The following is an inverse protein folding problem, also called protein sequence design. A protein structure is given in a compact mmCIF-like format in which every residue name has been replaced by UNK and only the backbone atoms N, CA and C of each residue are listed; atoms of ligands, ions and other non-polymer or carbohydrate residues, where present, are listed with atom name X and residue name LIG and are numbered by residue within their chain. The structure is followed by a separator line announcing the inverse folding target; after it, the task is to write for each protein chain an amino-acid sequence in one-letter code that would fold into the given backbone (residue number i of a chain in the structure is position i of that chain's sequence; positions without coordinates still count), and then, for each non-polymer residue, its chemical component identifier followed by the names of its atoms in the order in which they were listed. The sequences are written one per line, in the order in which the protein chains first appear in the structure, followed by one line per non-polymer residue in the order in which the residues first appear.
data_IF_659092123529
#
_entry.id   IF_659092123529
#
_cell.length_a   1.000
_cell.length_b   1.000
_cell.length_c   1.000
_cell.angle_alpha   90.00
_cell.angle_beta   90.00
_cell.angle_gamma   90.00
#
_symmetry.space_group_name_H-M   'P 1'
#
loop_
_entity.id
_entity.type
_entity.pdbx_description
1 polymer ?
#
# COMPACT_ATOMS: atom_id res chain seq x y z
N UNK A 1 16.89 11.22 -16.11
CA UNK A 1 16.11 10.44 -15.12
C UNK A 1 15.35 9.74 -15.16
N UNK A 2 15.58 8.82 -14.75
CA UNK A 2 14.56 7.28 -15.39
C UNK A 2 13.23 7.52 -13.87
N UNK A 3 12.16 7.60 -14.36
CA UNK A 3 11.19 7.46 -13.61
C UNK A 3 10.60 6.36 -13.37
N UNK A 4 10.52 5.60 -12.20
CA UNK A 4 10.05 4.52 -11.67
C UNK A 4 8.59 4.50 -11.45
N UNK A 5 7.84 3.29 -11.34
CA UNK A 5 5.89 3.29 -10.88
C UNK A 5 6.56 2.23 -10.61
N UNK A 6 5.67 2.30 -9.34
CA UNK A 6 5.27 1.57 -7.98
C UNK A 6 3.93 1.14 -8.09
N UNK A 7 2.92 -0.05 -8.23
CA UNK A 7 2.00 -0.16 -7.10
C UNK A 7 2.13 -1.01 -6.45
N UNK A 8 1.47 0.04 -4.84
CA UNK A 8 1.49 -0.62 -3.56
C UNK A 8 0.31 -0.81 -2.93
N UNK A 9 0.17 -2.05 -2.30
CA UNK A 9 -1.09 -2.30 -1.20
C UNK A 9 -0.50 -1.89 0.25
N UNK A 10 -1.60 -0.86 0.76
CA UNK A 10 -1.17 -0.54 2.28
C UNK A 10 -2.33 -0.95 3.00
N UNK A 11 -2.00 -1.45 4.21
CA UNK A 11 -2.66 -1.63 5.11
C UNK A 11 -3.59 -0.72 5.78
N UNK A 12 -4.44 -1.30 6.69
CA UNK A 12 -5.36 -0.26 7.98
C UNK A 12 -4.23 0.02 8.70
N UNK A 13 -4.66 1.00 9.59
CA UNK A 13 -3.61 1.54 10.66
C UNK A 13 -3.07 0.67 11.82
N UNK A 14 -4.17 -0.40 12.33
CA UNK A 14 -3.69 -1.60 12.95
C UNK A 14 -2.88 -2.54 12.58
N UNK A 15 -2.92 -2.79 11.34
CA UNK A 15 -1.56 -3.66 11.21
C UNK A 15 -0.11 -2.96 10.27
N UNK A 16 -0.88 -1.31 9.97
CA UNK A 16 0.47 -0.59 9.76
C UNK A 16 1.43 -0.48 11.05
N UNK A 17 1.12 0.07 12.49
CA UNK A 17 1.17 0.31 13.50
C UNK A 17 1.97 -0.91 14.12
N UNK A 18 1.35 -1.89 13.69
CA UNK A 18 2.16 -3.50 14.23
C UNK A 18 3.50 -3.60 13.17
N UNK A 19 3.46 -3.38 12.20
CA UNK A 19 4.87 -3.49 11.02
C UNK A 19 5.75 -2.11 11.77
N UNK A 20 5.46 -1.19 11.93
CA UNK A 20 5.87 0.09 11.82
C UNK A 20 6.64 0.04 13.46
N UNK A 21 6.27 -0.88 14.65
CA UNK A 21 6.73 -0.92 15.69
C UNK A 21 8.09 -1.82 15.71
N UNK A 22 8.17 -3.09 14.85
CA UNK A 22 9.01 -3.93 14.12
C UNK A 22 10.17 -2.92 13.43
N UNK A 23 9.85 -1.97 12.54
CA UNK A 23 10.87 -1.09 12.52
C UNK A 23 11.86 -0.22 13.45
N UNK A 24 10.93 0.46 14.56
CA UNK A 24 11.59 0.93 14.84
C UNK A 24 12.63 0.29 16.26
N UNK A 25 11.79 -1.03 16.47
CA UNK A 25 12.95 -2.00 17.06
C UNK A 25 14.57 -2.02 16.44
N UNK A 26 14.35 -2.15 15.35
CA UNK A 26 15.36 -2.83 14.62
C UNK A 26 16.34 -1.16 14.36
N UNK A 27 15.83 -0.24 14.21
CA UNK A 27 16.85 1.09 14.04
C UNK A 27 17.37 1.33 15.62
N UNK A 28 16.35 1.10 16.56
CA UNK A 28 17.22 1.21 17.75
C UNK A 28 18.40 0.31 17.99
N UNK A 29 18.10 -1.06 17.70
CA UNK A 29 19.30 -1.89 17.72
C UNK A 29 20.30 -1.41 16.41
N UNK A 30 20.15 -0.57 15.89
CA UNK A 30 21.35 -0.22 14.88
C UNK A 30 21.33 -0.73 13.79
N UNK A 31 19.96 -2.11 13.05
CA UNK A 31 20.25 -2.94 12.29
C UNK A 31 20.03 -1.80 11.29
N UNK A 32 18.87 -1.64 10.48
CA UNK A 32 19.15 -0.70 9.41
C UNK A 32 17.60 0.42 10.27
N UNK A 33 17.79 1.75 9.33
CA UNK A 33 16.93 2.79 9.48
C UNK A 33 16.29 3.24 8.23
N UNK A 34 16.81 2.38 6.73
CA UNK A 34 16.63 2.58 5.58
C UNK A 34 15.14 2.50 5.10
N UNK A 35 13.86 1.86 5.59
CA UNK A 35 13.04 2.33 5.51
C UNK A 35 12.25 3.61 5.57
N UNK A 36 12.61 3.40 7.07
CA UNK A 36 12.65 5.28 8.24
C UNK A 36 12.79 6.09 6.98
N UNK A 37 14.12 6.44 6.83
CA UNK A 37 14.59 7.57 6.88
C UNK A 37 14.14 7.88 4.92
N UNK A 38 13.69 6.86 4.43
CA UNK A 38 12.94 6.90 2.68
C UNK A 38 12.09 7.35 3.07
N UNK A 39 11.06 7.68 4.75
CA UNK A 39 9.67 8.08 4.43
C UNK A 39 8.61 6.95 3.97
N UNK A 40 9.26 5.67 4.06
CA UNK A 40 8.22 4.62 3.62
C UNK A 40 6.95 4.32 4.17
N UNK A 41 6.25 3.49 3.99
CA UNK A 41 5.05 3.05 4.72
C UNK A 41 4.91 1.84 4.67
N UNK A 42 4.76 0.36 5.82
CA UNK A 42 4.75 -0.59 5.49
C UNK A 42 3.69 -0.95 4.22
N UNK A 43 3.82 -1.25 3.49
CA UNK A 43 3.22 -2.00 2.01
C UNK A 43 2.88 -3.44 1.19
N UNK A 44 2.72 -3.68 0.76
CA UNK A 44 3.12 -5.00 -0.33
C UNK A 44 3.21 -4.66 -1.62
N UNK A 45 4.25 -4.68 -2.25
CA UNK A 45 4.54 -4.44 -3.73
C UNK A 45 3.85 -4.95 -4.66
N UNK A 46 2.47 -4.73 -5.37
CA UNK A 46 2.13 -5.49 -6.00
C UNK A 46 2.79 -5.67 -8.11
N UNK A 47 3.37 -4.49 -7.55
CA UNK A 47 4.05 -4.03 -9.10
C UNK A 47 5.33 -3.05 -9.14
N UNK A 48 6.33 -3.20 -9.49
CA UNK A 48 7.26 -2.29 -9.58
C UNK A 48 8.22 -2.15 -11.16
N UNK A 49 8.24 -0.97 -12.03
CA UNK A 49 8.93 -0.83 -13.29
C UNK A 49 9.67 0.16 -13.57
N UNK A 50 10.78 0.42 -14.20
CA UNK A 50 11.51 1.73 -14.44
C UNK A 50 10.79 2.02 -15.30
N UNK A 51 9.92 1.73 -16.06
CA UNK A 51 9.32 2.46 -16.78
C UNK A 51 7.53 1.81 -17.53
N UNK A 52 6.74 2.75 -16.99
CA UNK A 52 5.59 2.47 -17.38
C UNK A 52 4.82 3.72 -17.89
N UNK A 53 3.87 3.54 -18.63
CA UNK A 53 2.87 4.81 -19.36
C UNK A 53 1.91 5.20 -18.50
N UNK A 54 1.80 6.05 -17.48
CA UNK A 54 1.24 6.68 -16.56
C UNK A 54 -0.07 6.72 -16.50
N UNK A 55 -0.34 6.89 -18.28
CA UNK A 55 -2.35 7.27 -18.30
C UNK A 55 -2.74 5.68 -18.59
N UNK A 56 -2.25 4.46 -19.52
CA UNK A 56 -2.79 3.69 -19.07
C UNK A 56 -2.45 2.55 -17.86
N UNK A 57 -1.30 3.15 -17.10
CA UNK A 57 -1.44 2.36 -15.63
C UNK A 57 -2.73 3.03 -15.02
N UNK A 58 -2.90 4.18 -15.23
CA UNK A 58 -4.57 5.00 -14.14
C UNK A 58 -5.39 4.03 -14.66
N UNK A 59 -5.57 3.93 -16.30
CA UNK A 59 -6.61 3.29 -16.48
C UNK A 59 -6.88 2.01 -16.14
N UNK A 60 -5.43 1.05 -16.02
CA UNK A 60 -5.32 -0.51 -15.36
C UNK A 60 -6.14 -0.37 -13.79
N UNK A 61 -5.86 0.74 -13.07
CA UNK A 61 -5.62 1.07 -11.61
C UNK A 61 -6.97 1.38 -11.21
N UNK A 62 -7.52 2.11 -12.28
CA UNK A 62 -9.39 2.49 -11.54
C UNK A 62 -10.38 1.66 -11.66
N UNK A 63 -10.25 0.34 -13.23
CA UNK A 63 -10.94 -0.85 -13.92
C UNK A 63 -10.64 -1.48 -12.34
N UNK A 64 -9.17 -1.84 -11.78
CA UNK A 64 -9.15 -2.77 -10.61
C UNK A 64 -9.85 -2.26 -9.43
N UNK A 65 -9.76 -1.35 -9.41
CA UNK A 65 -9.96 -0.27 -8.03
C UNK A 65 -11.45 -0.08 -7.46
N UNK A 66 -12.35 -0.30 -9.08
CA UNK A 66 -14.40 -0.35 -8.73
C UNK A 66 -14.17 -2.07 -8.52
N UNK A 67 -13.47 -2.70 -8.69
CA UNK A 67 -13.78 -4.29 -8.20
C UNK A 67 -13.22 -5.01 -6.94
N UNK A 68 -12.51 -4.00 -6.33
CA UNK A 68 -11.81 -4.81 -5.27
C UNK A 68 -12.16 -4.09 -3.82
N UNK A 69 -13.06 -4.87 -3.27
CA UNK A 69 -13.33 -4.22 -1.80
C UNK A 69 -11.98 -4.69 -0.72
N UNK A 70 -11.69 -4.14 0.54
CA UNK A 70 -10.76 -4.41 1.36
C UNK A 70 -11.17 -6.01 1.64
N UNK A 71 -10.14 -6.59 2.31
CA UNK A 71 -9.91 -8.04 2.77
C UNK A 71 -9.08 -8.31 3.59
N UNK A 72 -9.44 -9.21 4.19
CA UNK A 72 -8.41 -9.48 5.36
C UNK A 72 -7.26 -9.98 5.00
N UNK A 73 -6.15 -9.28 5.81
CA UNK A 73 -4.73 -9.58 5.57
C UNK A 73 -4.29 -10.42 6.50
N UNK A 74 -2.96 -11.44 6.74
CA UNK A 74 -2.00 -11.82 7.64
C UNK A 74 -1.04 -11.84 7.47
N UNK A 75 0.10 -11.53 7.92
CA UNK A 75 1.22 -11.54 7.88
C UNK A 75 1.98 -12.38 9.12
N UNK A 76 2.53 -13.95 7.93
CA UNK A 76 2.30 -15.13 9.17
C UNK A 76 3.63 -15.05 9.57
N UNK A 77 5.12 -15.19 8.18
CA UNK A 77 6.44 -15.39 8.53
C UNK A 77 7.24 -13.91 8.45
N UNK A 78 8.12 -14.49 9.03
CA UNK A 78 9.77 -13.40 8.68
C UNK A 78 10.40 -14.34 8.07
N UNK A 79 10.74 -13.69 6.60
CA UNK A 79 12.02 -14.22 5.64
C UNK A 79 13.04 -13.64 5.10
N UNK A 80 13.86 -13.57 4.30
CA UNK A 80 14.42 -12.90 3.55
C UNK A 80 14.80 -13.45 2.09
N UNK A 81 14.94 -12.23 1.24
CA UNK A 81 15.78 -12.32 0.04
C UNK A 81 17.27 -12.40 -0.55
N UNK A 82 17.57 -13.26 -0.59
CA UNK A 82 18.69 -13.90 -0.97
C UNK A 82 19.33 -11.93 -1.42
N UNK A 83 20.73 -12.59 -1.01
CA UNK A 83 21.67 -10.82 -1.78
C UNK A 83 22.31 -10.63 -0.39
N UNK A 84 23.55 -9.46 -0.67
CA UNK A 84 23.97 -8.79 0.23
C UNK A 84 24.48 -7.72 -0.53
N UNK A 85 24.00 -6.10 0.21
CA UNK A 85 22.87 -6.12 1.31
C UNK A 85 21.38 -6.90 1.31
N UNK A 86 21.09 -7.41 2.58
CA UNK A 86 19.65 -8.23 2.60
C UNK A 86 18.61 -7.53 2.98
N UNK A 87 17.83 -8.17 2.32
CA UNK A 87 15.91 -7.37 2.44
C UNK A 87 15.01 -8.53 2.96
N UNK A 88 14.53 -8.25 4.48
CA UNK A 88 13.80 -8.87 5.49
C UNK A 88 12.44 -8.44 5.19
N UNK A 89 11.91 -9.47 5.27
CA UNK A 89 10.51 -8.79 5.03
C UNK A 89 9.06 -9.96 5.92
N UNK A 90 8.22 -9.30 6.32
CA UNK A 90 6.89 -10.49 6.34
C UNK A 90 6.44 -10.48 5.33
N UNK A 91 5.81 -12.14 5.21
CA UNK A 91 5.27 -13.11 4.23
C UNK A 91 3.64 -13.25 4.23
N UNK A 92 3.17 -12.38 3.77
CA UNK A 92 1.60 -12.13 4.16
C UNK A 92 1.29 -14.31 3.57
N UNK A 93 0.29 -14.19 4.77
CA UNK A 93 -0.39 -15.97 4.42
C UNK A 93 -1.14 -16.23 3.31
N UNK A 94 -0.93 -16.91 2.57
CA UNK A 94 -1.35 -17.04 0.97
C UNK A 94 -2.95 -16.89 1.29
N UNK A 95 -3.67 -16.52 0.52
CA UNK A 95 -5.19 -16.01 0.29
C UNK A 95 -5.62 -15.76 -1.06
N UNK A 96 -6.77 -16.68 -1.18
CA UNK A 96 -8.01 -16.27 -2.47
C UNK A 96 -7.95 -14.76 -2.78
N UNK A 97 -8.19 -13.98 -2.12
CA UNK A 97 -8.38 -12.34 -1.97
C UNK A 97 -6.83 -11.84 -1.94
N UNK A 98 -5.79 -11.81 -2.22
CA UNK A 98 -4.50 -11.03 -2.49
C UNK A 98 -4.09 -11.52 -3.77
N UNK A 99 -4.36 -13.47 -4.22
CA UNK A 99 -3.67 -13.86 -5.28
C UNK A 99 -4.40 -13.10 -6.81
N UNK A 100 -6.09 -13.07 -6.36
CA UNK A 100 -6.99 -12.63 -7.22
C UNK A 100 -6.68 -11.27 -7.30
N UNK A 101 -6.51 -10.62 -6.46
CA UNK A 101 -6.01 -9.11 -6.87
C UNK A 101 -4.95 -9.25 -7.60
N UNK A 102 -3.71 -9.56 -7.56
CA UNK A 102 -2.60 -9.55 -8.06
C UNK A 102 -3.02 -10.24 -9.76
N UNK A 103 -3.23 -11.21 -9.40
CA UNK A 103 -3.80 -11.77 -11.27
C UNK A 103 -5.01 -10.89 -11.89
N UNK A 104 -6.02 -10.04 -11.18
CA UNK A 104 -7.00 -9.27 -11.91
C UNK A 104 -5.82 -7.69 -12.18
N UNK A 105 -5.01 -7.44 -11.27
CA UNK A 105 -3.85 -6.40 -11.39
C UNK A 105 -3.24 -6.49 -12.92
N UNK A 106 -2.41 -7.90 -13.28
CA UNK A 106 -1.96 -8.55 -14.27
C UNK A 106 -2.56 -8.40 -15.39
N UNK A 107 -3.99 -8.74 -15.60
CA UNK A 107 -5.00 -8.91 -16.31
C UNK A 107 -5.59 -7.21 -16.87
N UNK A 108 -5.65 -6.46 -16.04
CA UNK A 108 -5.93 -5.16 -15.84
C UNK A 108 -4.12 -4.35 -16.75
N UNK A 109 -3.26 -4.96 -17.12
CA UNK A 109 -2.29 -4.36 -17.32
C UNK A 109 -1.91 -4.33 -18.79
N UNK A 110 -2.20 -6.17 -18.88
CA UNK A 110 -2.22 -6.95 -20.15
C UNK A 110 -3.10 -6.55 -21.08
N UNK A 111 -4.67 -5.44 -20.89
CA UNK A 111 -5.91 -5.08 -21.79
C UNK A 111 -4.81 -3.64 -22.28
N UNK A 112 -4.34 -2.87 -21.29
CA UNK A 112 -3.91 -1.41 -21.45
C UNK A 112 -2.73 -1.30 -22.09
N UNK A 113 -1.76 -3.00 -22.88
CA UNK A 113 -0.99 -2.86 -23.92
C UNK A 113 0.82 -2.87 -22.45
N UNK A 114 0.27 -2.97 -21.45
CA UNK A 114 1.31 -2.63 -20.35
C UNK A 114 2.41 -4.33 -20.13
N UNK A 115 3.63 -4.01 -20.04
CA UNK A 115 4.61 -5.07 -19.93
C UNK A 115 4.36 -5.20 -18.05
N UNK A 116 4.41 -6.72 -17.79
CA UNK A 116 4.67 -6.69 -16.71
C UNK A 116 5.89 -7.43 -16.39
N UNK A 117 6.99 -7.10 -15.40
CA UNK A 117 7.96 -7.92 -15.23
C UNK A 117 7.87 -9.05 -14.45
N UNK A 118 9.09 -9.70 -14.97
CA UNK A 118 8.79 -11.16 -14.53
C UNK A 118 9.12 -11.71 -13.18
N UNK A 119 9.18 -10.52 -12.08
CA UNK A 119 9.69 -11.07 -11.19
C UNK A 119 8.03 -10.68 -10.12
N UNK A 120 7.18 -9.99 -11.11
CA UNK A 120 5.28 -9.62 -11.13
C UNK A 120 4.57 -10.64 -11.64
N UNK A 121 5.09 -11.37 -12.32
CA UNK A 121 4.04 -12.41 -13.45
C UNK A 121 3.33 -12.75 -12.18
N UNK A 122 2.03 -13.42 -13.14
CA UNK A 122 1.43 -14.87 -12.28
C UNK A 122 2.21 -15.94 -12.12
N UNK A 123 2.58 -16.58 -11.12
CA UNK A 123 3.29 -17.83 -10.97
C UNK A 123 4.84 -17.78 -10.36
N UNK A 124 4.96 -16.15 -10.40
CA UNK A 124 6.28 -15.96 -10.18
C UNK A 124 6.57 -14.80 -8.80
N UNK A 125 5.09 -13.71 -8.66
CA UNK A 125 5.40 -13.24 -7.98
C UNK A 125 5.62 -13.44 -6.29
N UNK A 126 6.58 -12.86 -5.28
CA UNK A 126 6.49 -13.37 -3.73
C UNK A 126 6.00 -12.18 -3.39
N UNK A 127 4.60 -11.99 -2.51
CA UNK A 127 4.33 -11.30 -1.59
C UNK A 127 4.33 -11.10 -0.41
N UNK A 128 5.13 -9.83 -0.18
CA UNK A 128 6.29 -9.78 0.89
C UNK A 128 5.83 -8.12 1.51
N UNK A 129 6.07 -7.61 2.38
CA UNK A 129 6.03 -6.88 3.24
C UNK A 129 7.15 -6.90 3.80
N UNK A 130 7.97 -5.69 3.22
CA UNK A 130 9.34 -5.38 3.98
C UNK A 130 9.75 -4.39 5.62
N UNK A 131 10.41 -5.41 6.28
CA UNK A 131 10.94 -4.78 7.50
C UNK A 131 11.92 -4.52 7.87
N UNK A 132 13.21 -4.80 6.70
CA UNK A 132 14.25 -4.15 7.02
C UNK A 132 15.03 -4.29 5.60
N UNK A 133 15.67 -2.93 5.45
CA UNK A 133 16.34 -3.27 4.40
C UNK A 133 18.05 -2.95 4.62
N UNK A 134 18.56 -2.99 3.18
CA UNK A 134 20.19 -3.26 3.17
C UNK A 134 20.83 -3.23 4.78
N UNK A 135 20.61 -4.59 4.83
CA UNK A 135 21.26 -5.63 6.00
C UNK A 135 22.37 -6.05 5.71
N UNK A 136 23.18 -5.68 6.25
CA UNK A 136 24.88 -6.35 6.09
C UNK A 136 24.39 -7.72 6.36
N UNK A 137 24.94 -8.64 5.51
CA UNK A 137 25.16 -9.85 6.02
C UNK A 137 25.19 -11.10 7.20
N UNK A 138 26.09 -10.09 7.82
CA UNK A 138 26.25 -10.73 9.26
C UNK A 138 24.96 -10.19 10.01
N UNK A 139 24.88 -9.35 9.75
CA UNK A 139 23.62 -9.06 11.08
C UNK A 139 22.23 -9.12 10.62
N UNK A 140 22.05 -10.60 9.47
CA UNK A 140 20.70 -10.99 9.37
C UNK A 140 20.22 -11.76 10.52
N UNK A 141 21.09 -12.85 11.39
CA UNK A 141 20.78 -13.55 12.26
C UNK A 141 19.88 -12.56 13.42
N UNK A 142 20.55 -11.56 13.79
CA UNK A 142 20.48 -10.70 14.66
C UNK A 142 19.10 -10.15 14.24
N UNK A 143 18.71 -9.32 12.92
CA UNK A 143 17.69 -9.35 12.69
C UNK A 143 16.59 -10.10 12.71
N UNK A 144 16.62 -11.36 12.65
CA UNK A 144 15.82 -12.44 12.59
C UNK A 144 15.36 -12.64 13.90
N UNK A 145 16.35 -12.71 15.17
CA UNK A 145 15.88 -12.83 16.34
C UNK A 145 15.33 -11.34 17.13
N UNK A 146 15.45 -10.28 16.57
CA UNK A 146 14.34 -9.11 16.87
C UNK A 146 12.97 -9.36 16.27
N UNK A 147 12.88 -9.97 15.09
CA UNK A 147 11.82 -10.24 14.37
C UNK A 147 10.86 -11.81 15.10
N UNK A 148 11.16 -12.28 15.74
CA UNK A 148 11.05 -13.32 16.70
C UNK A 148 9.97 -12.98 17.49
N UNK A 149 10.13 -11.89 18.18
CA UNK A 149 10.12 -11.02 19.33
C UNK A 149 8.54 -10.59 19.21
N UNK A 150 8.26 -10.46 17.64
CA UNK A 150 6.46 -10.04 16.85
C UNK A 150 5.60 -11.23 17.06
N UNK A 151 4.80 -11.00 17.99
CA UNK A 151 3.69 -12.06 18.10
C UNK A 151 2.53 -12.30 16.20
N UNK A 152 3.47 -12.90 15.81
CA UNK A 152 2.70 -13.23 14.16
C UNK A 152 1.26 -14.46 14.49
N UNK A 153 0.77 -14.71 13.59
CA UNK A 153 0.65 -13.36 12.76
C UNK A 153 -0.28 -11.96 13.09
N UNK A 154 0.47 -10.83 12.57
CA UNK A 154 0.00 -9.40 12.37
C UNK A 154 -1.18 -9.48 11.78
N UNK A 155 -2.40 -9.27 12.25
CA UNK A 155 -3.50 -8.98 11.24
C UNK A 155 -4.20 -7.83 11.16
N UNK A 156 -4.61 -7.39 10.00
CA UNK A 156 -5.54 -6.44 9.98
C UNK A 156 -6.71 -6.66 8.17
N UNK A 157 -6.57 -5.24 7.70
CA UNK A 157 -7.35 -5.28 6.39
C UNK A 157 -6.25 -4.25 5.64
N UNK A 158 -6.66 -5.12 3.94
CA UNK A 158 -5.63 -4.53 3.16
C UNK A 158 -6.86 -3.06 2.60
N UNK A 159 -6.52 -2.02 2.40
CA UNK A 159 -7.19 -0.72 2.15
C UNK A 159 -6.79 -0.17 1.68
N UNK A 160 -5.49 0.35 0.52
CA UNK A 160 -5.65 1.28 -0.25
C UNK A 160 -4.51 0.49 -1.55
N UNK A 161 -4.78 0.80 -2.64
CA UNK A 161 -3.87 0.54 -3.49
C UNK A 161 -3.43 2.08 -4.54
N UNK A 162 -2.10 2.52 -3.68
CA UNK A 162 -1.24 3.62 -4.63
C UNK A 162 -0.67 3.38 -5.69
N UNK A 163 -0.41 4.53 -6.35
CA UNK A 163 0.50 4.64 -8.01
C UNK A 163 1.57 5.53 -7.34
N UNK A 164 2.58 4.91 -6.98
CA UNK A 164 3.69 5.90 -7.01
C UNK A 164 4.67 6.16 -8.50
N UNK A 165 5.28 7.69 -8.64
CA UNK A 165 6.44 7.79 -9.53
C UNK A 165 7.12 8.75 -8.84
N UNK A 166 8.55 7.86 -8.99
CA UNK A 166 9.58 8.01 -8.64
C UNK A 166 10.18 7.54 -7.21
N UNK A 167 10.85 6.87 -6.82
CA UNK A 167 11.93 5.83 -5.81
C UNK A 167 12.33 7.32 -4.79
N UNK A 168 12.13 8.75 -5.29
CA UNK A 168 12.58 9.81 -5.00
C UNK A 168 11.60 10.67 -4.34
N UNK A 169 10.50 10.14 -3.72
CA UNK A 169 9.07 10.56 -3.48
C UNK A 169 9.02 12.04 -3.66
N UNK A 170 7.95 12.41 -4.73
CA UNK A 170 7.68 13.67 -4.61
C UNK A 170 5.99 13.98 -5.15
N UNK A 171 5.90 12.73 -5.78
CA UNK A 171 4.13 13.25 -6.51
C UNK A 171 3.45 11.92 -6.70
N UNK A 172 2.56 11.56 -6.12
CA UNK A 172 1.65 9.99 -5.86
C UNK A 172 0.54 10.52 -5.98
N UNK A 173 -0.07 9.86 -7.21
CA UNK A 173 -1.71 9.56 -7.15
C UNK A 173 -2.21 8.89 -6.51
N UNK A 174 -3.09 9.45 -6.10
CA UNK A 174 -3.89 8.03 -4.57
C UNK A 174 -4.68 7.56 -5.79
N UNK A 175 -5.14 6.48 -5.34
CA UNK A 175 -6.58 5.16 -5.98
C UNK A 175 -6.86 4.54 -4.35
N UNK A 176 -8.05 5.12 -4.20
CA UNK A 176 -8.87 4.51 -2.81
C UNK A 176 -9.58 3.47 -3.78
N UNK A 177 -9.50 2.37 -2.87
CA UNK A 177 -10.39 1.18 -3.26
C UNK A 177 -12.13 2.15 -3.12
N UNK A 178 -13.21 1.56 -3.69
CA UNK A 178 -13.74 2.00 -3.35
C UNK A 178 -14.62 0.97 -2.42
N UNK A 179 -14.45 1.39 -1.31
CA UNK A 179 -15.54 1.26 0.13
C UNK A 179 -16.93 1.04 -0.32
N UNK A 180 -17.62 0.29 -0.59
CA UNK A 180 -19.12 0.01 -1.07
C UNK A 180 -19.46 0.41 0.94
N UNK A 181 -20.53 1.06 0.82
CA UNK A 181 -21.25 0.94 2.26
C UNK A 181 -21.42 -0.05 3.06
N UNK A 182 -21.41 -1.08 2.63
CA UNK A 182 -21.43 -2.57 3.10
C UNK A 182 -20.14 -2.98 3.80
N UNK A 183 -19.31 -2.67 3.45
CA UNK A 183 -17.59 -2.53 3.89
C UNK A 183 -17.59 -1.70 5.11
N UNK A 184 -18.48 -0.78 4.88
CA UNK A 184 -18.38 0.68 6.61
C UNK A 184 -19.00 -0.23 7.28
N UNK A 185 -19.99 -0.82 7.42
CA UNK A 185 -20.82 -1.27 7.84
C UNK A 185 -19.80 -2.62 9.36
N UNK A 186 -18.95 -2.98 8.53
CA UNK A 186 -18.42 -3.98 8.90
C UNK A 186 -17.13 -3.35 10.51
N UNK A 187 -16.82 -2.35 9.67
CA UNK A 187 -15.80 -2.03 10.53
C UNK A 187 -16.69 -0.92 11.53
N UNK A 188 -17.53 -0.50 11.60
CA UNK A 188 -18.53 -0.22 12.60
C UNK A 188 -18.69 -0.95 13.59
N UNK A 189 -19.51 -2.42 13.29
CA UNK A 189 -19.83 -2.98 14.31
C UNK A 189 -18.40 -3.83 15.52
N UNK A 190 -17.11 -3.60 14.96
CA UNK A 190 -16.15 -4.45 15.59
C UNK A 190 -15.32 -3.27 16.44
N UNK A 191 -14.99 -2.02 16.11
CA UNK A 191 -14.47 -1.09 17.15
C UNK A 191 -15.33 0.21 17.86
N UNK A 192 -15.51 -0.22 18.95
CA UNK A 192 -16.56 1.03 19.07
C UNK A 192 -15.75 2.29 19.76
N UNK A 193 -14.17 2.12 19.42
CA UNK A 193 -13.51 3.29 20.03
C UNK A 193 -13.22 4.61 19.54
N UNK A 194 -13.56 4.46 17.79
CA UNK A 194 -13.47 5.03 16.50
C UNK A 194 -15.00 6.24 16.61
N UNK A 195 -15.77 5.65 17.01
CA UNK A 195 -17.07 6.19 16.82
C UNK A 195 -17.32 7.55 17.22
N UNK A 196 -16.69 8.26 17.89
CA UNK A 196 -16.62 9.48 18.91
C UNK A 196 -16.10 10.93 17.63
N UNK A 197 -14.88 10.26 17.24
CA UNK A 197 -13.63 10.70 17.25
C UNK A 197 -13.72 11.33 15.25
N UNK A 198 -14.27 10.39 14.60
CA UNK A 198 -15.04 10.12 13.26
C UNK A 198 -15.98 10.74 12.82
N UNK A 199 -16.99 11.23 13.59
CA UNK A 199 -18.69 11.77 13.66
C UNK A 199 -18.71 13.19 13.05
N UNK A 200 -17.83 13.88 13.05
CA UNK A 200 -17.26 15.33 12.71
C UNK A 200 -16.59 15.23 11.10
N UNK A 201 -16.02 14.40 11.04
CA UNK A 201 -15.01 15.06 9.64
C UNK A 201 -15.76 14.33 8.77
N UNK A 202 -16.47 12.92 8.71
CA UNK A 202 -17.47 12.33 7.96
C UNK A 202 -18.59 12.67 7.40
N UNK A 203 -18.93 13.37 7.51
CA UNK A 203 -20.23 14.49 7.28
C UNK A 203 -19.90 15.28 6.02
N UNK A 204 -18.54 15.75 6.23
CA UNK A 204 -17.80 16.53 4.88
C UNK A 204 -17.36 15.98 4.21
N UNK A 205 -17.28 15.31 4.18
CA UNK A 205 -16.81 13.77 3.42
C UNK A 205 -17.73 13.19 2.44
N UNK A 206 -18.95 12.53 3.19
CA UNK A 206 -20.31 12.37 2.63
C UNK A 206 -20.79 13.58 1.51
N UNK A 207 -20.94 14.76 2.15
CA UNK A 207 -21.27 15.91 1.57
C UNK A 207 -20.55 16.29 -0.20
N UNK A 208 -19.08 15.96 0.25
CA UNK A 208 -18.15 16.24 -0.77
C UNK A 208 -18.07 15.48 -1.86
N UNK A 209 -18.32 13.67 -1.30
CA UNK A 209 -18.95 12.71 -2.57
C UNK A 209 -20.25 12.59 -3.34
N UNK A 210 -21.04 13.19 -2.75
CA UNK A 210 -22.66 13.54 -3.26
C UNK A 210 -22.70 14.81 -4.60
N UNK A 211 -21.55 15.87 -4.00
CA UNK A 211 -21.67 16.75 -4.87
C UNK A 211 -20.63 17.08 -6.25
N UNK A 212 -20.01 15.71 -6.84
CA UNK A 212 -18.97 16.31 -7.85
C UNK A 212 -19.23 15.35 -9.12
N UNK A 213 -19.75 15.82 -10.07
CA UNK A 213 -20.07 15.08 -11.31
C UNK A 213 -19.20 16.38 -12.29
N UNK A 214 -18.06 16.89 -11.65
CA UNK A 214 -17.64 18.10 -12.68
C UNK A 214 -16.14 18.65 -12.38
N UNK A 215 -15.51 18.76 -13.36
CA UNK A 215 -14.10 18.75 -13.48
C UNK A 215 -13.56 19.65 -12.23
N UNK A 216 -12.60 20.04 -11.32
CA UNK A 216 -11.75 21.10 -10.58
C UNK A 216 -10.35 21.17 -10.74
N UNK A 217 -9.43 22.10 -11.38
CA UNK A 217 -8.46 22.85 -12.04
C UNK A 217 -7.85 23.81 -10.62
N UNK A 218 -6.70 23.46 -9.93
CA UNK A 218 -6.00 24.20 -8.68
C UNK A 218 -4.98 24.53 -9.50
N UNK A 219 -5.24 26.70 -9.28
CA UNK A 219 -3.82 27.27 -9.32
C UNK A 219 -3.14 27.33 -7.75
N UNK A 220 -1.71 27.38 -8.24
CA UNK A 220 -0.95 27.84 -6.57
C UNK A 220 -1.14 29.27 -5.58
N UNK A 221 -2.60 29.23 -5.06
CA UNK A 221 -2.59 30.16 -4.50
C UNK A 221 -3.23 29.80 -3.10
N UNK A 222 -3.41 28.51 -2.49
CA UNK A 222 -4.23 28.58 -0.74
C UNK A 222 -5.48 29.10 -0.91
N UNK A 223 -6.38 29.56 -1.42
CA UNK A 223 -7.76 29.44 -1.40
C UNK A 223 -8.22 29.28 -2.50
N UNK A 224 -9.41 28.69 -2.17
CA UNK A 224 -10.40 27.98 -3.44
C UNK A 224 -11.96 28.89 -3.05
N UNK A 225 -12.05 29.56 -4.47
CA UNK A 225 -13.00 30.10 -4.65
C UNK A 225 -13.58 29.49 -5.10
N UNK A 226 -15.29 29.48 -5.00
CA UNK A 226 -16.35 29.08 -6.06
C UNK A 226 -16.87 29.98 -7.05
N UNK A 227 -16.39 30.19 -8.13
CA UNK A 227 -16.99 31.19 -9.06
C UNK A 227 -18.15 30.46 -9.93
N UNK A 228 -19.42 30.77 -9.92
CA UNK A 228 -20.66 30.34 -9.97
C UNK A 228 -21.11 31.29 -10.90
N UNK A 229 -21.45 30.34 -12.36
CA UNK A 229 -22.09 31.08 -13.77
C UNK A 229 -23.25 30.59 -13.58
N UNK A 230 -24.35 31.27 -13.46
CA UNK A 230 -26.06 30.88 -13.79
C UNK A 230 -25.92 30.50 -15.17
#
# INVERSE_FOLDING_TARGET
MSQGYAVELYFDPALENQVLKAWNVLARRQITKHLIDMQSRPHITLLSSPSLDPHRLHAALRSLASRHEPFPLSLSAAAAFPGDPALLFLSPTPSLALLSLHSQLCDALRKESLDVPDEFRVDSWVPHCSVAQDVAGARVAEAFCILRDLKLPVMGYSLRILRLENAKFNKCSHYSLCVTEASYAYFHLHDDALSELVGKSLFLALWMVRSINTHVEVQETGQIFFIYQL
#
